data_IF_317085387793
#
_entry.id   IF_317085387793
#
_cell.length_a   1.000
_cell.length_b   1.000
_cell.length_c   1.000
_cell.angle_alpha   90.00
_cell.angle_beta   90.00
_cell.angle_gamma   90.00
#
_symmetry.space_group_name_H-M   'P 1'
#
loop_
_entity.id
_entity.type
_entity.pdbx_description
1 polymer ?
#
# COMPACT_ATOMS: atom_id res chain seq x y z
N UNK A 1 4.58 0.73 -8.78
CA UNK A 1 4.20 1.71 -7.27
C UNK A 1 3.19 0.88 -6.98
N UNK A 2 2.93 0.60 -5.88
CA UNK A 2 1.65 0.11 -5.42
C UNK A 2 -0.01 1.06 -6.00
N UNK A 3 -0.37 0.43 -6.68
CA UNK A 3 -1.63 0.97 -7.29
C UNK A 3 -2.99 0.45 -6.87
N UNK A 4 -2.87 -0.61 -6.34
CA UNK A 4 -4.28 -1.49 -5.86
C UNK A 4 -4.01 -2.19 -4.77
N UNK A 5 -4.46 -2.44 -3.86
CA UNK A 5 -4.28 -3.99 -2.75
C UNK A 5 -5.94 -4.01 -2.43
N UNK A 6 -5.98 -5.05 -1.34
CA UNK A 6 -7.07 -5.81 -0.41
C UNK A 6 -7.06 -5.30 0.50
N UNK A 7 -7.95 -5.44 1.06
CA UNK A 7 -8.58 -5.60 2.39
C UNK A 7 -9.84 -6.42 2.85
N UNK A 8 -9.55 -7.71 3.09
CA UNK A 8 -10.62 -8.81 2.89
C UNK A 8 -11.10 -8.76 4.74
N UNK A 9 -10.23 -8.22 5.28
CA UNK A 9 -11.09 -8.21 6.89
C UNK A 9 -12.39 -7.23 6.82
N UNK A 10 -13.18 -7.39 7.38
CA UNK A 10 -14.46 -6.77 7.97
C UNK A 10 -14.31 -5.90 9.32
N UNK A 11 -12.94 -5.86 10.26
CA UNK A 11 -12.72 -5.45 11.22
C UNK A 11 -11.34 -4.95 11.22
N UNK A 12 -11.21 -3.78 11.24
CA UNK A 12 -9.31 -3.47 10.69
C UNK A 12 -9.59 -2.02 11.90
N UNK A 13 -8.64 -2.41 12.90
CA UNK A 13 -8.29 -1.63 14.04
C UNK A 13 -9.27 -0.73 14.75
N UNK A 14 -10.14 -1.72 14.91
CA UNK A 14 -11.47 -1.68 15.80
C UNK A 14 -13.19 -0.96 14.77
N UNK A 15 -12.47 -0.64 13.02
CA UNK A 15 -13.27 0.23 12.18
C UNK A 15 -14.06 -0.96 12.01
N UNK A 16 -15.18 -1.09 11.95
CA UNK A 16 -15.91 -1.84 10.31
C UNK A 16 -15.56 -1.07 9.29
N UNK A 17 -15.41 -2.38 8.39
CA UNK A 17 -14.58 -2.09 6.89
C UNK A 17 -15.48 -3.15 6.08
N UNK A 18 -16.35 -2.62 5.17
CA UNK A 18 -16.56 -3.59 4.02
C UNK A 18 -15.89 -4.43 2.98
N UNK A 19 -15.25 -5.69 3.22
CA UNK A 19 -14.61 -5.97 2.54
C UNK A 19 -14.10 -5.51 0.93
N UNK A 20 -12.55 -5.43 0.88
CA UNK A 20 -12.80 -5.10 -0.79
C UNK A 20 -11.27 -5.45 -1.24
N UNK A 21 -11.33 -6.67 -2.39
CA UNK A 21 -10.40 -7.26 -3.29
C UNK A 21 -9.82 -6.52 -4.39
N UNK A 22 -10.18 -5.05 -4.36
CA UNK A 22 -9.45 -4.33 -5.57
C UNK A 22 -9.52 -2.61 -5.46
N UNK A 23 -9.22 -2.35 -4.12
CA UNK A 23 -8.52 -0.63 -3.65
C UNK A 23 -8.51 -0.03 -4.45
N UNK A 24 -8.73 1.11 -5.12
CA UNK A 24 -8.62 2.31 -5.78
C UNK A 24 -7.56 3.10 -5.83
N UNK A 25 -7.23 4.04 -5.89
CA UNK A 25 -6.77 5.33 -5.39
C UNK A 25 -8.23 6.12 -4.90
N UNK A 26 -7.96 7.17 -4.04
CA UNK A 26 -9.60 8.17 -3.98
C UNK A 26 -10.48 7.22 -3.04
N UNK A 27 -10.57 5.56 -3.18
CA UNK A 27 -11.38 5.11 -1.92
C UNK A 27 -10.75 5.78 -0.47
N UNK A 28 -12.07 5.66 0.33
CA UNK A 28 -11.27 5.58 1.89
C UNK A 28 -10.89 4.45 2.30
N UNK A 29 -10.16 4.20 3.13
CA UNK A 29 -8.87 3.14 4.07
C UNK A 29 -9.19 3.10 5.25
N UNK A 30 -8.97 2.23 5.65
CA UNK A 30 -8.73 2.42 7.55
C UNK A 30 -7.50 2.13 7.54
N UNK A 31 -6.87 3.83 8.46
CA UNK A 31 -5.70 4.71 8.57
C UNK A 31 -5.54 4.42 10.16
N UNK A 32 -4.41 3.79 10.71
CA UNK A 32 -3.91 4.08 12.05
C UNK A 32 -2.96 4.83 12.15
N UNK A 33 -3.24 6.35 13.36
CA UNK A 33 -2.27 7.17 13.52
C UNK A 33 -1.92 7.05 14.90
N UNK A 34 -1.01 7.95 15.74
CA UNK A 34 -0.41 7.70 16.85
C UNK A 34 -1.38 8.07 18.17
N UNK A 35 -2.67 8.75 17.47
CA UNK A 35 -3.62 9.05 18.44
C UNK A 35 -5.26 7.96 18.22
N UNK A 36 -5.30 7.57 17.06
CA UNK A 36 -6.47 6.83 16.50
C UNK A 36 -6.55 6.31 15.33
N UNK A 37 -7.95 5.60 15.40
CA UNK A 37 -8.58 5.75 13.88
C UNK A 37 -9.14 5.78 13.18
N UNK A 38 -9.14 5.58 12.02
CA UNK A 38 -10.28 6.64 10.97
C UNK A 38 -9.97 6.07 9.51
N UNK A 39 -11.19 6.16 8.83
CA UNK A 39 -10.83 5.99 7.75
C UNK A 39 -10.56 7.10 6.43
N UNK A 40 -9.67 7.36 5.84
CA UNK A 40 -9.24 8.20 5.31
C UNK A 40 -8.88 7.82 3.43
N UNK A 41 -9.01 8.87 2.83
CA UNK A 41 -9.02 9.16 1.42
C UNK A 41 -7.61 8.25 1.19
N UNK A 42 -7.67 7.37 0.33
CA UNK A 42 -6.18 6.70 0.01
C UNK A 42 -6.14 7.85 -1.47
N UNK A 43 -5.65 9.17 -1.28
CA UNK A 43 -5.44 10.46 -2.29
C UNK A 43 -4.49 11.25 -0.87
N UNK A 44 -3.50 11.84 -1.31
CA UNK A 44 -2.24 13.15 -1.03
C UNK A 44 -2.00 14.15 -1.98
N UNK A 45 -2.52 15.30 -0.94
CA UNK A 45 -1.61 16.32 -1.75
C UNK A 45 -1.15 17.31 -0.46
N UNK A 46 -0.10 18.21 -1.22
CA UNK A 46 0.17 18.87 -0.12
C UNK A 46 -0.68 20.21 0.08
N UNK A 47 -0.96 20.74 0.77
CA UNK A 47 -1.90 21.92 1.25
C UNK A 47 -1.72 23.20 0.42
N UNK A 48 -0.80 23.54 -0.12
CA UNK A 48 -0.52 24.43 -1.17
C UNK A 48 -0.77 23.93 -2.75
N UNK A 49 -1.18 22.65 -2.50
CA UNK A 49 -1.42 22.43 -4.26
C UNK A 49 -2.37 20.84 -3.82
N UNK A 50 -3.59 21.41 -3.83
CA UNK A 50 -4.73 20.15 -3.33
C UNK A 50 -5.45 19.69 -4.62
N UNK A 51 -4.97 20.21 -5.80
CA UNK A 51 -5.44 19.01 -7.06
C UNK A 51 -4.21 18.27 -7.11
N UNK A 52 -3.50 18.05 -6.53
CA UNK A 52 -2.25 16.60 -6.27
C UNK A 52 -2.88 15.45 -6.03
N UNK A 53 -2.63 14.38 -6.61
CA UNK A 53 -3.53 12.95 -6.64
C UNK A 53 -2.25 12.00 -6.10
N UNK A 54 -1.57 12.53 -4.93
CA UNK A 54 -0.39 11.61 -4.79
C UNK A 54 -0.94 10.17 -3.79
N UNK A 55 -0.33 9.03 -4.38
CA UNK A 55 -1.14 8.13 -3.98
C UNK A 55 0.46 7.06 -2.90
N UNK A 56 1.46 7.46 -3.92
CA UNK A 56 2.53 6.80 -3.00
C UNK A 56 3.72 8.09 -2.67
N UNK A 57 4.51 7.77 -2.14
CA UNK A 57 6.15 8.35 -2.00
C UNK A 57 7.10 7.20 -1.55
N UNK A 58 8.31 7.83 -1.92
CA UNK A 58 9.55 7.11 -2.31
C UNK A 58 10.11 7.36 -0.68
N UNK A 59 10.09 6.50 -0.06
CA UNK A 59 10.45 6.52 1.47
C UNK A 59 12.37 7.39 1.69
N UNK A 60 13.25 6.91 0.75
CA UNK A 60 14.60 7.10 0.52
C UNK A 60 14.37 8.85 0.64
N UNK A 61 13.62 9.32 -0.31
CA UNK A 61 13.38 10.79 -0.67
C UNK A 61 12.52 12.07 -0.07
N UNK A 62 11.54 11.17 1.40
CA UNK A 62 10.45 11.54 1.60
C UNK A 62 10.74 13.24 2.57
N UNK A 63 11.05 13.34 2.78
CA UNK A 63 11.99 14.29 4.10
C UNK A 63 13.23 15.03 2.95
N UNK A 64 13.24 15.53 1.88
CA UNK A 64 13.87 15.92 1.18
C UNK A 64 12.86 16.84 0.34
N UNK A 65 11.96 16.04 -0.08
CA UNK A 65 10.37 17.08 -0.56
C UNK A 65 9.74 17.97 0.25
N UNK A 66 9.19 19.23 -0.55
CA UNK A 66 8.45 20.25 0.55
C UNK A 66 6.96 19.21 0.71
N UNK A 67 6.33 18.98 -0.64
CA UNK A 67 5.36 18.17 -0.17
C UNK A 67 5.05 17.40 0.16
N UNK A 68 5.90 16.77 1.59
CA UNK A 68 6.00 15.93 2.30
C UNK A 68 6.59 16.62 4.42
N UNK A 69 6.74 17.80 4.03
CA UNK A 69 7.39 18.72 5.14
C UNK A 69 6.77 18.81 6.15
N UNK A 70 5.46 18.76 5.84
CA UNK A 70 4.31 18.63 7.22
C UNK A 70 2.95 17.39 7.03
N UNK A 71 3.24 16.32 6.24
CA UNK A 71 2.89 15.07 6.75
C UNK A 71 2.97 14.36 7.69
N UNK A 72 2.35 13.90 8.68
CA UNK A 72 2.40 13.16 9.60
C UNK A 72 2.28 11.48 9.46
N UNK A 73 2.94 10.22 10.21
CA UNK A 73 2.64 9.12 9.97
C UNK A 73 1.91 8.72 9.94
N UNK A 74 1.39 7.15 9.42
CA UNK A 74 0.22 6.38 9.38
C UNK A 74 0.43 5.54 9.32
N UNK A 75 -0.50 4.45 9.97
CA UNK A 75 -0.07 3.27 9.24
C UNK A 75 -1.58 2.47 8.48
N UNK A 76 -1.48 2.22 7.31
CA UNK A 76 -2.50 2.08 5.96
C UNK A 76 -2.60 -0.09 6.33
N UNK A 77 -3.91 -0.42 6.66
CA UNK A 77 -4.35 -2.07 6.58
C UNK A 77 -4.38 -2.40 5.23
N UNK A 78 -3.52 -3.54 5.10
CA UNK A 78 -3.71 -4.64 3.74
C UNK A 78 -3.54 -6.37 4.24
N UNK A 79 -4.71 -6.96 3.25
CA UNK A 79 -4.10 -8.29 3.33
C UNK A 79 -3.57 -8.48 1.90
N UNK A 80 -3.01 -7.88 1.13
CA UNK A 80 -2.02 -8.08 0.55
C UNK A 80 -1.96 -7.22 -1.05
N UNK A 81 -1.16 -6.93 -2.11
CA UNK A 81 -1.48 -5.87 -2.87
C UNK A 81 -1.13 -6.39 -4.30
N UNK A 82 -1.67 -5.72 -5.58
CA UNK A 82 -1.10 -6.01 -6.91
C UNK A 82 -0.22 -5.00 -7.76
N UNK A 83 0.51 -5.78 -7.82
CA UNK A 83 1.75 -5.14 -9.39
C UNK A 83 1.98 -5.73 -10.43
N UNK A 84 2.13 -5.56 -11.70
CA UNK A 84 2.04 -6.06 -12.74
C UNK A 84 3.69 -5.52 -13.44
N UNK A 85 3.69 -7.26 -13.83
CA UNK A 85 4.85 -7.19 -14.57
C UNK A 85 4.84 -6.85 -16.17
N UNK A 86 5.85 -5.69 -16.61
CA UNK A 86 5.58 -5.57 -18.21
C UNK A 86 6.72 -6.43 -18.90
N UNK A 87 6.24 -7.23 -19.47
CA UNK A 87 6.31 -8.45 -21.02
C UNK A 87 6.02 -8.20 -22.00
N UNK A 88 6.67 -7.55 -22.82
CA UNK A 88 6.27 -8.17 -24.45
C UNK A 88 5.16 -7.07 -25.05
N UNK A 89 4.95 -5.95 -24.01
CA UNK A 89 3.76 -4.82 -24.30
C UNK A 89 2.74 -5.56 -23.83
N UNK A 90 2.65 -6.36 -22.60
CA UNK A 90 1.90 -6.67 -21.85
C UNK A 90 2.14 -6.69 -20.29
N UNK A 91 0.80 -6.32 -20.02
CA UNK A 91 0.54 -6.02 -18.14
C UNK A 91 0.00 -7.29 -17.63
N UNK A 92 1.20 -7.84 -17.12
CA UNK A 92 0.42 -9.42 -16.13
C UNK A 92 0.59 -9.09 -14.80
N UNK A 93 -0.68 -9.22 -13.98
CA UNK A 93 -1.34 -8.61 -12.95
C UNK A 93 -0.60 -10.16 -11.70
N UNK A 94 0.12 -9.53 -10.66
CA UNK A 94 0.52 -10.50 -9.95
C UNK A 94 0.26 -9.94 -8.52
N UNK A 95 -0.56 -10.92 -7.57
CA UNK A 95 -0.96 -10.61 -5.62
C UNK A 95 -0.01 -10.98 -5.37
N UNK A 96 0.73 -9.90 -4.17
CA UNK A 96 1.47 -9.97 -3.09
C UNK A 96 0.81 -10.31 -2.13
N UNK A 97 1.22 -10.67 -0.97
CA UNK A 97 0.87 -11.19 0.28
C UNK A 97 1.85 -11.45 0.78
N UNK A 98 2.17 -11.04 2.71
CA UNK A 98 2.96 -11.91 3.43
C UNK A 98 2.76 -11.31 5.10
N UNK A 99 3.78 -11.94 5.95
CA UNK A 99 3.17 -11.81 7.25
C UNK A 99 2.91 -10.69 7.89
N UNK A 100 3.19 -9.30 7.06
CA UNK A 100 2.41 -8.32 7.93
C UNK A 100 1.41 -7.69 7.01
N UNK A 101 0.48 -7.13 7.91
CA UNK A 101 -0.59 -6.49 7.26
C UNK A 101 -0.89 -4.82 7.25
N UNK A 102 0.51 -4.61 7.10
CA UNK A 102 0.84 -2.82 7.22
C UNK A 102 1.65 -2.35 6.44
N UNK A 103 0.99 -1.33 5.59
CA UNK A 103 2.26 -0.48 4.73
C UNK A 103 2.62 0.63 6.33
N UNK A 104 3.44 0.95 5.98
CA UNK A 104 4.11 2.78 6.67
C UNK A 104 3.56 3.57 5.23
N UNK A 105 3.08 4.53 6.19
CA UNK A 105 2.05 5.60 5.05
C UNK A 105 2.55 7.32 5.87
N UNK A 106 1.82 8.18 5.22
CA UNK A 106 2.07 9.41 5.34
C UNK A 106 0.59 10.24 5.28
N UNK A 107 0.10 10.59 5.78
CA UNK A 107 -1.03 12.01 5.88
C UNK A 107 -1.45 13.31 6.17
N UNK A 108 -2.29 13.64 5.68
CA UNK A 108 -2.85 15.22 6.22
C UNK A 108 -4.31 15.17 6.21
N UNK A 109 -4.85 16.27 6.27
CA UNK A 109 -5.81 16.44 6.47
C UNK A 109 -7.00 16.26 5.12
N UNK A 110 -6.42 16.02 3.86
CA UNK A 110 -6.69 15.39 2.64
C UNK A 110 -6.95 14.11 2.80
N UNK A 111 -5.78 13.42 3.12
CA UNK A 111 -5.85 12.30 3.10
C UNK A 111 -4.45 11.54 2.96
N UNK A 112 -4.59 10.19 3.04
CA UNK A 112 -3.11 9.36 3.06
C UNK A 112 -2.44 9.00 1.80
N UNK A 113 -1.25 8.34 1.89
CA UNK A 113 -0.35 7.75 0.81
C UNK A 113 0.79 6.55 1.31
N UNK A 114 0.83 6.01 0.68
CA UNK A 114 1.63 4.66 0.42
C UNK A 114 3.04 4.57 0.66
N UNK A 115 3.77 4.73 1.39
CA UNK A 115 5.23 5.08 1.37
C UNK A 115 5.81 3.39 0.79
N UNK A 116 6.62 3.83 -0.27
CA UNK A 116 7.35 2.89 -1.63
C UNK A 116 8.86 2.59 -1.20
N UNK A 117 9.60 1.63 -1.39
CA UNK A 117 10.95 1.36 -1.48
C UNK A 117 11.77 0.27 -2.79
N UNK A 118 12.67 0.15 -2.87
CA UNK A 118 12.97 -0.28 -3.42
C UNK A 118 12.72 -2.01 -3.22
N UNK A 119 12.42 -2.26 -4.70
CA UNK A 119 11.86 -4.06 -3.86
C UNK A 119 13.40 -5.10 -3.79
N UNK A 120 12.48 -6.16 -3.32
CA UNK A 120 13.93 -6.92 -2.78
C UNK A 120 13.79 -7.75 -4.58
N UNK A 121 14.82 -9.13 -4.54
CA UNK A 121 15.58 -9.50 -4.99
C UNK A 121 14.51 -10.68 -6.13
N UNK A 122 13.80 -10.78 -5.09
CA UNK A 122 12.59 -11.99 -5.26
C UNK A 122 11.36 -11.27 -5.86
N UNK A 123 11.36 -9.88 -5.88
CA UNK A 123 9.70 -9.55 -6.61
C UNK A 123 10.50 -8.46 -7.82
N UNK A 124 11.45 -8.10 -7.69
CA UNK A 124 12.14 -6.70 -8.38
C UNK A 124 11.78 -7.06 -9.81
N UNK A 125 11.86 -8.46 -10.34
CA UNK A 125 11.44 -8.81 -11.80
C UNK A 125 9.89 -8.96 -12.16
N UNK A 126 9.72 -8.82 -11.36
CA UNK A 126 7.72 -8.17 -11.45
C UNK A 126 7.68 -6.15 -11.06
N UNK A 127 8.02 -5.56 -10.33
CA UNK A 127 8.17 -4.24 -10.08
C UNK A 127 9.78 -3.82 -9.36
N UNK A 128 10.42 -3.00 -9.78
CA UNK A 128 11.40 -2.43 -9.39
C UNK A 128 11.16 -1.58 -7.75
N UNK A 129 9.42 -1.29 -7.25
CA UNK A 129 9.53 -0.74 -6.27
C UNK A 129 8.40 -1.72 -5.70
N UNK A 130 7.72 -1.67 -4.04
CA UNK A 130 7.38 -2.05 -3.25
C UNK A 130 7.00 -1.27 -2.10
N UNK A 131 5.61 -1.61 -1.57
CA UNK A 131 5.42 -0.69 -0.05
C UNK A 131 6.39 -1.06 0.99
N UNK A 132 6.85 -0.27 1.41
CA UNK A 132 7.33 -0.22 2.97
C UNK A 132 6.26 -1.14 4.05
N UNK A 133 6.33 -2.02 4.50
CA UNK A 133 5.81 -2.97 5.11
C UNK A 133 6.53 -2.76 7.01
N UNK A 134 5.11 -2.84 7.67
CA UNK A 134 5.82 -2.81 9.19
C UNK A 134 5.12 -3.77 9.63
N UNK A 135 5.89 -5.22 10.72
CA UNK A 135 5.21 -5.57 11.92
C UNK A 135 4.67 -5.26 12.61
N UNK A 136 3.94 -5.72 13.42
CA UNK A 136 2.98 -5.43 14.93
C UNK A 136 3.77 -4.62 15.79
N UNK A 137 5.10 -5.15 16.11
CA UNK A 137 5.70 -4.74 16.94
C UNK A 137 6.50 -3.05 16.79
N UNK A 138 6.89 -2.69 14.97
CA UNK A 138 7.13 -1.93 14.70
C UNK A 138 6.25 -0.54 14.80
N UNK A 139 4.92 -0.96 14.53
CA UNK A 139 3.78 0.23 14.05
C UNK A 139 3.79 1.39 15.10
N UNK A 140 4.67 0.81 16.45
CA UNK A 140 4.13 2.01 17.43
C UNK A 140 5.67 2.95 17.60
N UNK A 141 6.38 2.67 17.02
CA UNK A 141 8.27 3.50 17.14
C UNK A 141 7.85 4.21 15.70
N UNK A 142 7.54 3.33 14.72
CA UNK A 142 7.11 4.03 13.51
C UNK A 142 6.49 5.23 13.41
N UNK A 143 5.25 5.14 14.04
CA UNK A 143 4.23 6.56 15.04
C UNK A 143 4.58 7.21 15.40
N UNK A 144 5.76 7.33 16.19
CA UNK A 144 6.29 8.08 17.10
C UNK A 144 7.45 9.24 16.35
N UNK A 145 7.58 8.30 15.43
CA UNK A 145 8.46 8.67 14.18
C UNK A 145 10.14 8.10 14.23
N UNK A 146 9.99 7.00 14.70
CA UNK A 146 11.82 6.22 14.53
C UNK A 146 11.58 6.33 13.17
N UNK A 147 13.05 6.07 12.63
CA UNK A 147 13.56 5.87 11.17
C UNK A 147 13.24 4.33 11.23
N UNK A 148 12.56 3.66 11.40
CA UNK A 148 12.29 2.08 10.56
C UNK A 148 12.44 1.33 8.97
N UNK A 149 12.64 2.98 8.10
CA UNK A 149 12.43 2.68 6.70
C UNK A 149 13.21 2.16 6.23
N UNK A 150 14.76 2.07 6.74
CA UNK A 150 16.22 1.05 5.84
C UNK A 150 16.19 0.08 6.82
N UNK A 151 15.28 -0.56 7.91
CA UNK A 151 15.40 -1.68 8.25
C UNK A 151 15.45 -2.90 6.66
N UNK A 152 16.18 -3.99 6.82
CA UNK A 152 16.32 -4.56 5.87
C UNK A 152 14.94 -5.85 6.01
N UNK A 153 14.02 -5.46 6.54
CA UNK A 153 12.69 -6.33 6.67
C UNK A 153 12.92 -7.28 5.78
N UNK A 154 13.21 -8.96 6.12
CA UNK A 154 13.15 -10.17 5.04
C UNK A 154 11.81 -10.50 5.47
N UNK A 155 11.01 -9.73 4.94
CA UNK A 155 9.39 -10.03 4.93
C UNK A 155 9.30 -11.26 3.42
N UNK A 156 9.28 -12.38 4.02
CA UNK A 156 9.07 -13.19 3.24
C UNK A 156 7.80 -13.34 2.41
N UNK A 157 7.89 -12.16 1.35
CA UNK A 157 6.72 -11.69 0.48
C UNK A 157 6.70 -12.97 -0.68
N UNK A 158 5.61 -13.50 -0.50
CA UNK A 158 5.17 -14.70 -1.30
C UNK A 158 4.13 -13.89 -2.41
N UNK A 159 4.09 -14.51 -3.76
CA UNK A 159 3.44 -14.13 -4.82
C UNK A 159 3.22 -15.24 -6.04
N UNK A 160 1.88 -14.54 -7.38
CA UNK A 160 1.24 -15.35 -7.48
C UNK A 160 0.45 -14.57 -8.93
N UNK A 161 0.68 -15.02 -10.00
CA UNK A 161 0.12 -14.28 -11.46
C UNK A 161 -1.85 -14.66 -10.94
N UNK A 162 -2.40 -13.68 -11.14
CA UNK A 162 -3.65 -13.61 -10.74
C UNK A 162 -4.68 -13.08 -12.32
N UNK A 163 -5.60 -13.16 -12.32
CA UNK A 163 -7.15 -12.87 -13.35
C UNK A 163 -6.50 -11.36 -13.72
N UNK A 164 -6.74 -11.28 -15.17
CA UNK A 164 -6.43 -9.65 -15.76
C UNK A 164 -7.55 -8.90 -15.41
N UNK A 165 -8.52 -9.74 -14.91
CA UNK A 165 -9.79 -9.05 -14.60
C UNK A 165 -9.61 -8.11 -12.97
N UNK A 166 -8.36 -7.91 -12.80
CA UNK A 166 -8.25 -7.00 -11.83
C UNK A 166 -7.86 -5.82 -12.13
N UNK A 167 -7.74 -5.50 -13.75
CA UNK A 167 -7.46 -4.84 -14.46
C UNK A 167 -8.49 -3.56 -14.43
N UNK A 168 -9.43 -4.39 -14.28
CA UNK A 168 -11.06 -3.50 -14.44
C UNK A 168 -11.19 -2.92 -12.63
N UNK A 169 -11.38 -1.14 -12.22
CA UNK A 169 -11.64 -1.12 -11.38
C UNK A 169 -13.38 -1.29 -10.73
N UNK A 170 -14.36 -1.95 -11.54
CA UNK A 170 -15.53 -2.04 -11.58
C UNK A 170 -15.57 -3.79 -10.78
N UNK A 171 -14.44 -4.28 -10.81
CA UNK A 171 -14.17 -5.90 -10.28
C UNK A 171 -13.56 -5.84 -8.90
N UNK A 172 -14.73 -6.40 -8.20
CA UNK A 172 -14.36 -6.51 -6.63
C UNK A 172 -14.94 -7.63 -6.10
N UNK A 173 -14.12 -8.91 -6.32
CA UNK A 173 -14.54 -10.23 -5.55
C UNK A 173 -13.31 -10.79 -5.09
N UNK A 174 -13.66 -11.47 -4.25
CA UNK A 174 -12.85 -12.62 -3.96
C UNK A 174 -12.09 -13.59 -5.19
N UNK A 175 -12.41 -13.39 -6.41
CA UNK A 175 -12.05 -14.51 -7.20
C UNK A 175 -10.66 -13.48 -7.86
N UNK A 176 -10.37 -11.99 -7.05
CA UNK A 176 -9.40 -11.78 -8.32
C UNK A 176 -8.05 -11.42 -7.19
N UNK A 177 -8.01 -12.85 -6.32
CA UNK A 177 -6.75 -13.40 -5.28
C UNK A 177 -6.40 -14.13 -5.47
N UNK A 178 -7.32 -15.17 -6.45
CA UNK A 178 -7.21 -16.59 -7.11
C UNK A 178 -5.68 -17.07 -7.78
N UNK A 179 -4.80 -17.68 -7.38
CA UNK A 179 -4.10 -17.76 -8.23
C UNK A 179 -4.36 -18.42 -9.66
N UNK A 180 -4.14 -17.63 -10.95
CA UNK A 180 -4.39 -18.50 -11.91
C UNK A 180 -3.48 -19.40 -12.92
N UNK A 181 -3.55 -20.62 -13.40
CA UNK A 181 -2.34 -21.28 -13.76
C UNK A 181 -1.63 -20.67 -14.83
N UNK A 182 0.02 -20.84 -15.05
CA UNK A 182 0.30 -20.58 -16.05
C UNK A 182 -0.06 -21.82 -17.06
N UNK A 183 -0.31 -21.42 -18.02
CA UNK A 183 -0.05 -22.01 -19.27
C UNK A 183 0.66 -22.05 -20.48
#
# INVERSE_FOLDING_TARGET
MCGRFVISSENVFGLEYKASFNIVPSQMVPVKTINDAKLMKWTYAPLWKKDMNLINCRSETMNEKPSFKNAKRCVIYHNGWYEWQRKDKQKIPFYHHCSSNSFAGLYNEIGCLILTRTSTDKINHIHHRQPVLLEDFEIYSYLQGENLLNSKANYDINFYRVSNEVNSPKNNNANLITMVETK
#
